data_IF_024244141657
#
_entry.id   IF_024244141657
#
_cell.length_a   1.000
_cell.length_b   1.000
_cell.length_c   1.000
_cell.angle_alpha   90.00
_cell.angle_beta   90.00
_cell.angle_gamma   90.00
#
_symmetry.space_group_name_H-M   'P 1'
#
loop_
_entity.id
_entity.type
_entity.pdbx_description
1 polymer ?
#
# COMPACT_ATOMS: atom_id res chain seq x y z
N UNK A 1 1.46 15.84 -12.59
CA UNK A 1 0.86 14.55 -11.99
C UNK A 1 1.87 14.88 -10.63
N UNK A 2 1.52 14.08 -9.59
CA UNK A 2 2.16 14.12 -8.42
C UNK A 2 2.26 12.67 -8.28
N UNK A 3 3.46 12.87 -6.88
CA UNK A 3 3.93 11.13 -7.39
C UNK A 3 4.39 11.66 -5.44
N UNK A 4 3.33 10.54 -4.35
CA UNK A 4 3.84 10.19 -3.02
C UNK A 4 4.68 9.29 -2.78
N UNK A 5 5.90 8.81 -2.04
CA UNK A 5 6.42 7.34 -1.49
C UNK A 5 7.56 7.72 -1.08
N UNK A 6 8.15 6.45 -0.70
CA UNK A 6 9.38 6.00 -0.34
C UNK A 6 10.20 5.88 -1.31
N UNK A 7 11.71 6.06 -1.34
CA UNK A 7 12.56 6.24 -2.34
C UNK A 7 13.25 5.26 -3.65
N UNK A 8 12.05 3.78 -3.12
CA UNK A 8 12.75 2.72 -3.96
C UNK A 8 11.76 2.41 -4.73
N UNK A 9 10.60 3.26 -4.56
CA UNK A 9 9.02 2.81 -5.20
C UNK A 9 8.89 3.80 -6.02
N UNK A 10 10.00 5.21 -6.27
CA UNK A 10 9.88 6.59 -6.91
C UNK A 10 9.95 6.35 -8.60
N UNK A 11 10.88 5.90 -8.63
CA UNK A 11 11.62 5.65 -10.16
C UNK A 11 10.18 4.71 -11.03
N UNK A 12 9.74 3.82 -10.56
CA UNK A 12 8.83 3.18 -11.25
C UNK A 12 7.47 3.88 -11.57
N UNK A 13 6.91 4.88 -10.50
CA UNK A 13 5.82 5.29 -10.27
C UNK A 13 6.03 6.98 -11.48
N UNK A 14 7.59 7.04 -11.43
CA UNK A 14 7.71 8.11 -12.23
C UNK A 14 8.00 7.20 -14.02
N UNK A 15 8.26 6.49 -14.35
CA UNK A 15 8.44 5.81 -15.13
C UNK A 15 6.68 5.45 -15.79
N UNK A 16 5.79 5.24 -14.70
CA UNK A 16 4.38 5.25 -15.02
C UNK A 16 4.01 6.72 -15.37
N UNK A 17 3.74 7.33 -14.57
CA UNK A 17 3.42 8.69 -15.20
C UNK A 17 4.20 9.24 -16.47
N UNK A 18 5.81 9.10 -17.15
CA UNK A 18 6.02 9.78 -17.81
C UNK A 18 4.94 9.20 -19.03
N UNK A 19 4.51 7.86 -19.47
CA UNK A 19 3.49 7.54 -20.02
C UNK A 19 2.20 8.71 -20.62
N UNK A 20 2.16 9.22 -19.10
CA UNK A 20 0.26 10.04 -19.37
C UNK A 20 1.06 11.22 -19.27
N UNK A 21 1.49 11.66 -18.42
CA UNK A 21 2.16 13.30 -17.96
C UNK A 21 3.45 14.12 -18.91
N UNK A 22 2.79 15.34 -19.21
CA UNK A 22 4.24 16.03 -19.73
C UNK A 22 5.02 16.77 -18.39
N UNK A 23 4.32 17.25 -17.40
CA UNK A 23 4.96 17.81 -16.58
C UNK A 23 4.60 16.71 -14.50
N UNK A 24 5.65 16.59 -14.08
CA UNK A 24 5.66 15.67 -13.23
C UNK A 24 6.27 16.48 -11.87
N UNK A 25 5.40 16.45 -10.64
CA UNK A 25 5.53 17.05 -9.41
C UNK A 25 5.98 15.45 -8.88
N UNK A 26 7.25 15.58 -8.23
CA UNK A 26 7.27 14.73 -6.81
C UNK A 26 7.36 15.10 -5.53
N UNK A 27 6.84 15.22 -4.60
CA UNK A 27 6.01 15.49 -3.19
C UNK A 27 6.99 14.74 -2.76
N UNK A 28 7.60 15.09 -2.04
CA UNK A 28 8.37 13.98 -0.54
C UNK A 28 8.43 14.93 0.66
N UNK A 29 7.85 14.00 1.41
CA UNK A 29 7.32 14.85 2.85
C UNK A 29 7.12 13.47 3.77
N UNK A 30 7.79 13.45 4.77
CA UNK A 30 7.35 12.39 6.04
C UNK A 30 6.91 13.15 6.88
N UNK A 31 5.47 13.20 6.69
CA UNK A 31 4.20 12.80 7.24
C UNK A 31 4.36 13.23 9.38
N UNK A 32 4.21 13.78 9.87
CA UNK A 32 4.26 12.91 11.13
C UNK A 32 2.97 12.79 11.87
N UNK A 33 1.68 13.17 11.22
CA UNK A 33 0.38 12.71 11.93
C UNK A 33 0.08 11.41 11.52
N UNK A 34 0.75 10.55 10.47
CA UNK A 34 0.37 9.10 10.18
C UNK A 34 1.52 8.58 11.13
N UNK A 35 2.21 8.83 12.02
CA UNK A 35 2.78 7.88 13.02
C UNK A 35 2.40 7.82 14.22
N UNK A 36 1.99 6.66 14.37
CA UNK A 36 1.36 6.37 15.82
C UNK A 36 2.97 6.94 17.19
N UNK A 37 2.85 7.21 18.48
CA UNK A 37 3.53 7.45 19.74
C UNK A 37 4.98 6.30 19.16
N UNK A 38 4.34 4.85 19.06
CA UNK A 38 5.82 3.84 19.35
C UNK A 38 5.86 3.32 17.55
N UNK A 39 6.11 4.15 16.38
CA UNK A 39 5.99 4.09 15.27
C UNK A 39 7.95 5.05 14.95
N UNK A 40 8.22 4.28 14.00
CA UNK A 40 9.78 4.65 13.31
C UNK A 40 9.86 6.27 12.70
N UNK A 41 9.00 7.38 13.35
CA UNK A 41 8.85 8.74 13.08
C UNK A 41 10.37 9.40 12.67
N UNK A 42 11.05 9.03 14.19
CA UNK A 42 12.61 9.98 14.56
C UNK A 42 13.70 9.25 13.73
N UNK A 43 12.86 7.98 13.51
CA UNK A 43 14.35 7.04 12.73
C UNK A 43 14.01 6.59 11.02
N UNK A 44 12.88 7.28 10.65
CA UNK A 44 12.18 6.86 9.44
C UNK A 44 13.64 7.84 8.95
N UNK A 45 13.98 7.03 7.25
CA UNK A 45 15.13 7.62 6.51
C UNK A 45 14.75 8.78 6.13
N UNK A 46 15.09 9.84 6.01
CA UNK A 46 15.34 11.36 5.06
C UNK A 46 16.85 11.51 4.68
N UNK A 47 16.83 11.16 3.01
CA UNK A 47 17.29 11.08 2.07
C UNK A 47 17.51 11.88 1.03
N UNK A 48 16.87 13.04 1.28
CA UNK A 48 16.61 13.99 0.51
C UNK A 48 17.06 14.43 -0.76
N UNK A 49 18.85 14.53 -0.01
CA UNK A 49 19.62 14.49 -1.25
C UNK A 49 19.96 13.61 -2.66
N UNK A 50 19.94 12.75 -2.13
CA UNK A 50 19.94 11.19 -2.79
C UNK A 50 18.36 11.11 -3.48
N UNK A 51 17.94 11.26 -2.76
CA UNK A 51 15.99 11.18 -3.61
C UNK A 51 15.92 12.36 -4.63
N UNK A 52 16.52 13.51 -4.82
CA UNK A 52 16.94 14.81 -5.48
C UNK A 52 17.69 14.21 -6.99
N UNK A 53 18.53 13.28 -6.21
CA UNK A 53 19.44 13.18 -7.62
C UNK A 53 18.56 11.82 -8.31
N UNK A 54 17.93 10.93 -7.89
CA UNK A 54 17.49 9.71 -8.03
C UNK A 54 16.14 10.87 -9.31
N UNK A 55 15.26 11.74 -8.82
CA UNK A 55 14.33 12.81 -9.18
C UNK A 55 14.73 13.06 -10.48
N UNK A 56 15.76 13.72 -10.72
CA UNK A 56 16.37 14.92 -11.93
C UNK A 56 16.53 13.49 -12.34
N UNK A 57 17.34 12.15 -12.30
CA UNK A 57 17.92 11.11 -13.00
C UNK A 57 16.59 10.70 -13.77
N UNK A 58 15.17 10.35 -13.28
CA UNK A 58 14.28 9.89 -13.86
C UNK A 58 13.38 10.83 -14.52
N UNK A 59 14.19 11.99 -14.40
CA UNK A 59 13.32 13.17 -15.48
C UNK A 59 12.10 13.71 -14.82
N UNK A 60 11.99 13.92 -13.36
CA UNK A 60 11.19 14.87 -12.70
C UNK A 60 11.22 16.09 -13.03
N UNK A 61 10.61 17.01 -13.43
CA UNK A 61 10.66 18.47 -13.46
C UNK A 61 10.31 19.53 -12.21
N UNK A 62 9.61 18.89 -11.39
CA UNK A 62 9.63 20.01 -10.29
C UNK A 62 9.28 18.83 -8.77
N UNK A 63 10.19 19.43 -7.65
CA UNK A 63 10.16 18.36 -6.31
C UNK A 63 9.79 19.34 -5.51
N UNK A 64 7.94 19.07 -4.48
CA UNK A 64 7.85 19.32 -3.40
C UNK A 64 8.17 19.01 -2.14
N UNK A 65 9.60 19.50 -1.71
CA UNK A 65 9.48 18.90 -0.28
C UNK A 65 9.45 19.89 1.14
N UNK A 66 8.20 20.13 1.34
CA UNK A 66 8.32 21.10 2.27
C UNK A 66 8.85 20.62 3.60
N UNK A 67 9.07 21.71 4.44
CA UNK A 67 8.99 21.08 6.28
C UNK A 67 7.67 20.87 6.56
N UNK A 68 7.84 20.33 7.83
CA UNK A 68 6.81 20.10 8.95
C UNK A 68 6.50 21.62 9.18
N UNK A 69 6.69 23.02 9.44
CA UNK A 69 6.36 24.18 9.85
C UNK A 69 5.81 24.85 8.22
N UNK A 70 6.17 24.49 7.35
CA UNK A 70 5.06 25.10 5.98
C UNK A 70 4.34 24.15 5.72
N UNK A 71 4.30 22.87 6.32
CA UNK A 71 3.37 21.57 5.62
C UNK A 71 1.78 22.04 7.52
N UNK A 72 2.43 22.14 8.20
CA UNK A 72 1.93 22.98 9.82
C UNK A 72 2.35 24.36 10.01
N UNK A 73 1.89 25.24 9.85
CA UNK A 73 1.99 26.46 9.98
C UNK A 73 1.43 27.23 11.67
N UNK A 74 0.57 26.12 11.73
CA UNK A 74 0.05 26.29 13.10
C UNK A 74 0.54 25.76 14.48
N UNK A 75 1.82 25.28 14.20
CA UNK A 75 2.29 24.13 14.61
C UNK A 75 1.62 22.61 14.75
N UNK A 76 0.32 22.24 14.71
CA UNK A 76 -0.33 21.50 14.88
C UNK A 76 -1.37 21.48 13.27
N UNK A 77 -2.01 19.95 13.40
CA UNK A 77 -3.40 20.03 12.47
C UNK A 77 -4.53 20.00 13.15
N UNK A 78 -5.29 20.95 13.05
CA UNK A 78 -6.79 20.94 13.61
C UNK A 78 -8.28 20.51 12.62
N UNK A 79 -7.71 20.66 11.50
CA UNK A 79 -9.24 20.14 10.78
C UNK A 79 -8.51 19.02 9.74
N UNK A 80 -8.68 17.69 10.27
CA UNK A 80 -8.76 16.11 9.54
C UNK A 80 -9.79 15.83 8.28
N UNK A 81 -8.94 14.81 7.58
CA UNK A 81 -9.95 14.00 6.69
C UNK A 81 -10.12 12.50 7.56
N UNK A 82 -11.09 12.68 8.52
CA UNK A 82 -11.79 11.40 8.98
C UNK A 82 -12.31 10.17 8.01
N UNK A 83 -11.71 8.87 8.15
CA UNK A 83 -11.90 7.86 7.48
C UNK A 83 -12.76 7.46 8.06
N UNK A 84 -14.19 6.44 7.96
CA UNK A 84 -15.49 5.64 8.30
C UNK A 84 -14.90 4.45 9.16
N UNK A 85 -15.22 3.15 8.16
CA UNK A 85 -15.36 1.90 8.82
C UNK A 85 -13.97 1.49 8.17
N UNK A 86 -13.38 1.53 7.17
CA UNK A 86 -12.14 0.76 6.82
C UNK A 86 -10.80 1.00 7.44
N UNK A 87 -11.06 2.47 7.99
CA UNK A 87 -9.89 2.50 8.66
C UNK A 87 -9.51 1.66 10.03
N UNK A 88 -10.50 0.99 10.32
CA UNK A 88 -10.46 0.09 11.73
C UNK A 88 -10.30 -1.33 11.11
N UNK A 89 -10.12 -1.74 9.92
CA UNK A 89 -9.12 -2.94 9.55
C UNK A 89 -7.84 -3.12 9.23
N UNK A 90 -7.79 -4.14 9.18
CA UNK A 90 -5.95 -4.32 8.41
C UNK A 90 -5.18 -3.29 9.00
N UNK A 91 -4.49 -3.12 8.11
CA UNK A 91 -3.63 -2.13 8.85
C UNK A 91 -4.07 -0.92 9.87
N UNK A 92 -5.22 -0.46 9.65
CA UNK A 92 -5.51 1.12 10.50
C UNK A 92 -6.16 0.45 11.65
N UNK A 93 -6.70 -0.97 11.90
CA UNK A 93 -6.93 -1.65 13.36
C UNK A 93 -5.51 -1.74 14.26
N UNK A 94 -4.11 -2.07 13.30
CA UNK A 94 -3.35 -2.20 13.95
C UNK A 94 -2.33 -1.05 14.35
N UNK A 95 -2.81 0.06 13.35
CA UNK A 95 -2.07 1.48 13.17
C UNK A 95 -2.98 3.01 13.56
N UNK A 96 -3.71 2.51 14.91
CA UNK A 96 -4.69 4.17 15.09
C UNK A 96 -4.41 5.34 14.53
N UNK A 97 -5.59 5.99 14.32
CA UNK A 97 -5.36 7.27 13.29
C UNK A 97 -4.06 7.43 12.37
N UNK A 98 -3.53 6.50 11.52
CA UNK A 98 -2.43 6.24 10.81
C UNK A 98 -3.02 7.28 8.97
N UNK A 99 -4.87 6.46 8.92
CA UNK A 99 -4.89 6.67 8.06
C UNK A 99 -5.62 7.78 7.59
N UNK A 100 -6.21 8.44 8.85
CA UNK A 100 -6.62 10.03 9.21
C UNK A 100 -5.49 10.87 9.31
N UNK A 101 -4.48 10.56 9.38
CA UNK A 101 -3.27 11.30 8.49
C UNK A 101 -2.94 10.97 7.67
N UNK A 102 -2.66 9.96 6.74
CA UNK A 102 -2.52 9.98 5.56
C UNK A 102 -3.90 10.81 4.24
N UNK A 103 -4.93 10.58 4.67
CA UNK A 103 -5.44 11.33 3.85
C UNK A 103 -5.82 12.75 4.09
N UNK A 104 -5.88 12.89 5.17
CA UNK A 104 -5.61 14.39 5.71
C UNK A 104 -4.54 15.12 4.76
N UNK A 105 -3.02 14.70 4.83
CA UNK A 105 -2.35 15.16 4.02
C UNK A 105 -2.06 14.94 2.84
N UNK A 106 -2.71 13.94 2.25
CA UNK A 106 -2.92 13.81 0.49
C UNK A 106 -4.27 14.80 0.39
N UNK A 107 -5.29 15.01 0.68
CA UNK A 107 -6.03 15.79 0.38
C UNK A 107 -5.66 17.56 0.41
N UNK A 108 -4.33 17.45 1.46
CA UNK A 108 -3.67 18.98 1.18
C UNK A 108 -2.57 18.49 0.18
N UNK A 109 -1.87 18.06 -0.17
CA UNK A 109 -1.22 18.11 -1.17
C UNK A 109 -1.77 17.95 -2.73
N UNK A 110 -2.95 17.59 -2.53
CA UNK A 110 -4.27 17.18 -4.12
C UNK A 110 -4.30 18.86 -4.19
N UNK A 111 -4.84 19.85 -3.05
CA UNK A 111 -5.35 21.21 -2.83
C UNK A 111 -4.45 21.94 -3.24
N UNK A 112 -2.73 21.71 -3.39
CA UNK A 112 -1.51 22.60 -3.49
C UNK A 112 -1.00 22.52 -5.03
N UNK A 113 -1.35 21.37 -5.60
CA UNK A 113 -0.76 20.47 -6.82
C UNK A 113 -1.60 20.92 -7.50
N UNK A 114 -2.75 20.51 -7.14
CA UNK A 114 -3.92 20.75 -8.34
C UNK A 114 -3.73 19.48 -9.77
N UNK A 115 -3.64 18.70 -9.11
CA UNK A 115 -2.75 17.29 -9.99
C UNK A 115 -4.03 16.95 -11.32
N UNK A 116 -3.68 16.37 -12.62
CA UNK A 116 -4.70 15.59 -13.19
C UNK A 116 -4.77 14.24 -13.10
N UNK A 117 -3.42 13.78 -12.67
CA UNK A 117 -3.11 12.19 -12.26
C UNK A 117 -1.92 12.32 -10.77
N UNK A 118 -2.57 11.38 -10.33
CA UNK A 118 -1.66 11.01 -8.94
C UNK A 118 -1.58 9.96 -8.79
N UNK A 119 -0.02 9.07 -8.77
CA UNK A 119 0.11 7.35 -8.61
C UNK A 119 0.15 7.12 -7.38
N UNK A 120 0.01 6.38 -6.72
CA UNK A 120 0.57 5.47 -5.63
C UNK A 120 0.68 3.97 -6.10
N UNK A 121 1.41 3.72 -4.74
CA UNK A 121 2.06 2.29 -5.25
C UNK A 121 1.30 1.09 -4.35
N UNK A 122 0.68 0.30 -5.20
CA UNK A 122 -0.58 -1.19 -4.96
C UNK A 122 0.43 -1.66 -3.48
N UNK A 123 1.48 -1.84 -3.19
CA UNK A 123 1.84 -2.43 -2.28
C UNK A 123 1.48 -1.55 -0.75
N UNK A 124 0.99 -0.44 -0.46
CA UNK A 124 0.01 0.03 0.38
C UNK A 124 -1.50 -0.02 0.01
N UNK A 125 -1.95 -0.67 -0.26
CA UNK A 125 -3.07 -1.47 -1.01
C UNK A 125 -4.45 -0.49 -0.34
N UNK A 126 -4.18 -1.03 1.35
CA UNK A 126 -5.64 -0.14 1.49
C UNK A 126 -5.70 1.20 1.66
N UNK A 127 -4.23 1.91 1.70
CA UNK A 127 -4.13 3.45 1.45
C UNK A 127 -4.45 3.86 0.43
N UNK A 128 -4.31 3.22 -1.13
CA UNK A 128 -4.21 3.30 -2.47
C UNK A 128 -6.21 3.16 -2.35
N UNK A 129 -7.03 2.39 -2.18
CA UNK A 129 -8.16 2.21 -2.09
C UNK A 129 -9.04 3.11 -1.17
N UNK A 130 -8.30 3.54 0.12
CA UNK A 130 -8.80 4.46 1.05
C UNK A 130 -8.79 6.48 0.17
N UNK A 131 -7.66 6.22 -0.45
CA UNK A 131 -7.36 7.96 -1.37
C UNK A 131 -8.09 7.51 -2.42
N UNK A 132 -8.57 6.60 -3.30
CA UNK A 132 -9.50 6.60 -4.23
C UNK A 132 -10.99 7.28 -3.58
N UNK A 133 -10.99 6.36 -2.46
CA UNK A 133 -12.71 6.77 -1.73
C UNK A 133 -12.72 8.42 -1.85
N UNK A 134 -11.53 8.72 -1.00
CA UNK A 134 -11.82 9.81 -0.59
C UNK A 134 -11.73 10.92 -1.60
N UNK A 135 -10.96 10.56 -2.84
CA UNK A 135 -11.22 11.14 -3.84
C UNK A 135 -12.45 11.56 -4.94
N UNK A 136 -12.77 10.21 -4.91
CA UNK A 136 -14.69 10.46 -5.43
C UNK A 136 -15.54 11.21 -4.50
N UNK A 137 -15.43 10.59 -3.27
CA UNK A 137 -16.34 11.45 -2.25
C UNK A 137 -16.22 12.69 -2.02
N UNK A 138 -15.02 13.30 -1.82
CA UNK A 138 -14.98 14.32 -1.80
C UNK A 138 -14.56 15.49 -3.22
N UNK A 139 -14.74 15.04 -4.39
CA UNK A 139 -14.75 15.38 -5.67
C UNK A 139 -13.61 16.03 -6.43
N UNK A 140 -12.36 15.57 -5.85
CA UNK A 140 -11.56 15.98 -5.95
C UNK A 140 -11.14 15.56 -7.65
N UNK A 141 -10.77 16.47 -8.21
CA UNK A 141 -10.31 16.22 -9.98
C UNK A 141 -9.33 15.92 -10.18
N UNK A 142 -8.91 14.90 -9.67
CA UNK A 142 -7.82 13.90 -10.18
C UNK A 142 -7.85 12.26 -10.19
N UNK A 143 -7.51 11.97 -10.95
CA UNK A 143 -7.62 10.73 -11.18
C UNK A 143 -6.25 9.43 -10.61
N UNK A 144 -6.94 8.85 -9.62
CA UNK A 144 -5.96 7.98 -9.14
C UNK A 144 -5.43 6.54 -9.76
N UNK A 145 -4.33 6.69 -9.72
CA UNK A 145 -3.50 5.94 -10.72
C UNK A 145 -2.90 4.64 -9.73
N UNK A 146 -2.73 3.60 -9.27
CA UNK A 146 -2.45 2.43 -8.90
C UNK A 146 -1.37 2.20 -9.75
N UNK A 147 0.36 1.93 -9.02
CA UNK A 147 1.34 1.25 -9.60
C UNK A 147 1.35 -0.02 -9.24
N UNK A 148 2.10 -0.84 -9.53
CA UNK A 148 2.10 -2.35 -9.32
C UNK A 148 3.19 -1.99 -8.08
N UNK A 149 3.41 -3.53 -7.36
CA UNK A 149 4.59 -3.13 -6.38
C UNK A 149 5.79 -3.57 -7.33
N UNK A 150 6.90 -2.76 -7.19
CA UNK A 150 7.79 -3.54 -7.45
C UNK A 150 9.08 -4.38 -6.46
N UNK A 151 9.23 -5.18 -6.85
CA UNK A 151 10.24 -6.16 -5.69
C UNK A 151 11.82 -6.29 -6.50
N UNK A 152 12.24 -6.89 -5.41
CA UNK A 152 13.85 -7.47 -5.71
C UNK A 152 13.36 -8.63 -6.34
N UNK A 153 14.79 -9.13 -6.72
CA UNK A 153 15.04 -10.36 -7.79
C UNK A 153 14.59 -11.56 -7.27
N UNK A 154 14.54 -11.71 -5.62
CA UNK A 154 14.11 -12.88 -4.69
C UNK A 154 12.14 -12.47 -4.78
N UNK A 155 11.89 -11.95 -5.01
CA UNK A 155 10.23 -11.55 -4.97
C UNK A 155 10.19 -10.38 -3.35
N UNK A 156 10.77 -9.93 -3.08
CA UNK A 156 10.62 -9.03 -1.89
C UNK A 156 9.91 -7.89 -2.29
N UNK A 157 9.31 -7.44 -2.06
CA UNK A 157 8.54 -5.93 -1.72
C UNK A 157 9.53 -5.10 -1.69
N UNK A 158 9.88 -3.90 -2.37
CA UNK A 158 10.33 -2.74 -2.10
C UNK A 158 10.20 -1.90 -0.78
N UNK A 159 10.84 -1.72 0.20
CA UNK A 159 10.23 -0.84 0.68
C UNK A 159 11.46 -0.19 1.94
N UNK A 160 11.66 0.83 2.17
CA UNK A 160 12.77 2.03 3.02
C UNK A 160 12.88 0.85 4.30
N UNK A 161 12.11 0.21 4.70
CA UNK A 161 12.10 -0.26 6.44
C UNK A 161 13.29 -1.52 5.76
N UNK A 162 12.96 -2.09 4.70
CA UNK A 162 14.26 -3.34 4.29
C UNK A 162 15.51 -3.28 4.62
N UNK A 163 16.09 -1.67 5.06
CA UNK A 163 17.13 -1.84 5.68
C UNK A 163 17.31 -1.98 7.22
N UNK A 164 16.33 -2.35 7.69
CA UNK A 164 16.32 -1.84 9.31
C UNK A 164 16.72 -3.65 9.44
N UNK A 165 16.43 -4.50 8.54
CA UNK A 165 16.48 -5.84 8.60
C UNK A 165 17.66 -6.71 8.94
N UNK A 166 18.45 -7.33 9.47
CA UNK A 166 19.48 -8.49 9.50
C UNK A 166 19.67 -9.06 8.34
N UNK A 167 20.64 -9.60 8.23
CA UNK A 167 20.78 -10.33 6.95
C UNK A 167 20.05 -11.80 6.58
N UNK A 168 19.90 -12.16 8.21
CA UNK A 168 18.91 -13.41 8.15
C UNK A 168 17.21 -12.97 8.10
N UNK A 169 16.84 -11.54 8.69
CA UNK A 169 15.61 -11.73 8.32
C UNK A 169 15.55 -10.81 6.92
N UNK A 170 16.76 -10.39 6.48
CA UNK A 170 16.61 -10.09 5.14
C UNK A 170 15.50 -11.51 4.30
N UNK A 171 16.39 -12.35 4.45
CA UNK A 171 16.44 -14.00 3.88
C UNK A 171 14.97 -14.33 4.28
N UNK A 172 14.26 -14.66 5.49
CA UNK A 172 13.19 -14.94 5.77
C UNK A 172 11.80 -13.91 4.80
N UNK A 173 12.44 -12.29 4.54
CA UNK A 173 11.55 -11.68 4.74
C UNK A 173 10.65 -11.90 3.12
N UNK A 174 11.59 -12.39 2.33
CA UNK A 174 10.80 -13.37 1.09
C UNK A 174 9.42 -14.13 1.39
N UNK A 175 9.64 -15.03 2.43
CA UNK A 175 8.66 -15.62 2.90
C UNK A 175 7.07 -15.07 2.88
N UNK A 176 6.90 -13.83 3.04
CA UNK A 176 5.94 -13.15 2.93
C UNK A 176 4.75 -13.01 1.67
N UNK A 177 5.98 -13.15 0.53
CA UNK A 177 5.32 -13.00 -0.76
C UNK A 177 5.28 -14.80 -0.84
N UNK A 178 6.18 -15.56 -1.23
CA UNK A 178 5.75 -17.05 -0.79
C UNK A 178 4.43 -17.29 -0.84
N UNK A 179 4.30 -17.27 0.91
CA UNK A 179 2.85 -17.24 1.65
C UNK A 179 1.92 -16.74 0.74
N UNK A 180 1.50 -15.53 0.27
CA UNK A 180 0.60 -14.66 -0.72
C UNK A 180 0.39 -15.92 -2.04
N UNK A 181 1.44 -16.01 -2.89
CA UNK A 181 1.03 -16.88 -3.47
C UNK A 181 0.25 -18.30 -3.70
N UNK A 182 0.74 -18.89 -2.47
CA UNK A 182 0.72 -20.00 -1.88
C UNK A 182 -0.89 -20.43 -1.73
N UNK A 183 -1.40 -19.15 -0.58
CA UNK A 183 -2.48 -18.92 -0.03
C UNK A 183 -3.48 -18.91 -1.59
N UNK A 184 -3.15 -17.64 -2.37
CA UNK A 184 -3.55 -17.33 -3.57
C UNK A 184 -3.95 -18.71 -4.50
N UNK A 185 -3.05 -19.56 -4.51
CA UNK A 185 -3.23 -20.98 -5.75
C UNK A 185 -3.48 -21.44 -4.80
N UNK A 186 -3.92 -21.91 -3.91
CA UNK A 186 -4.76 -22.58 -2.95
C UNK A 186 -6.61 -22.33 -3.18
N UNK A 187 -6.74 -21.06 -2.58
CA UNK A 187 -7.99 -20.34 -2.98
C UNK A 187 -8.30 -20.28 -4.64
N UNK A 188 -7.59 -20.36 -5.73
CA UNK A 188 -8.19 -20.73 -6.95
C UNK A 188 -8.68 -21.94 -7.47
N UNK A 189 -7.73 -23.41 -6.72
CA UNK A 189 -7.66 -24.74 -7.12
C UNK A 189 -8.64 -25.46 -6.05
N UNK A 190 -9.16 -24.61 -4.91
CA UNK A 190 -10.21 -25.45 -3.78
C UNK A 190 -10.87 -24.44 -3.77
N UNK A 191 -11.98 -24.81 -3.11
CA UNK A 191 -13.23 -24.25 -2.69
C UNK A 191 -13.82 -23.12 -1.80
N UNK A 192 -13.82 -21.86 -2.36
CA UNK A 192 -13.52 -20.81 -1.30
C UNK A 192 -13.78 -20.75 0.02
N UNK A 193 -15.12 -21.91 0.39
CA UNK A 193 -15.35 -22.24 1.61
C UNK A 193 -14.17 -22.67 2.97
N UNK A 194 -13.00 -23.17 1.80
CA UNK A 194 -11.73 -23.13 2.57
C UNK A 194 -11.15 -21.61 2.93
N UNK A 195 -11.35 -20.98 2.26
CA UNK A 195 -10.23 -19.58 2.68
C UNK A 195 -10.06 -19.34 3.70
N UNK A 196 -10.88 -19.69 4.79
CA UNK A 196 -10.71 -18.60 6.18
C UNK A 196 -9.84 -19.73 6.69
N UNK A 197 -9.80 -21.32 6.65
CA UNK A 197 -9.15 -21.95 7.62
C UNK A 197 -7.92 -21.83 6.55
N UNK A 198 -7.52 -21.34 5.36
CA UNK A 198 -6.15 -21.64 4.37
C UNK A 198 -5.80 -20.01 5.10
N UNK A 199 -5.93 -19.27 5.67
CA UNK A 199 -5.24 -18.15 5.83
C UNK A 199 -5.54 -18.30 7.08
N UNK A 200 -6.03 -19.11 8.50
CA UNK A 200 -5.26 -19.50 9.16
C UNK A 200 -4.04 -20.26 9.46
N UNK A 201 -4.54 -21.43 8.49
CA UNK A 201 -3.46 -22.01 8.49
C UNK A 201 -1.95 -21.67 8.18
N UNK A 202 -1.84 -20.71 7.19
CA UNK A 202 -0.98 -19.68 6.73
C UNK A 202 -0.18 -18.71 8.01
N UNK A 203 -1.15 -17.99 8.33
CA UNK A 203 -0.51 -17.90 9.85
C UNK A 203 0.07 -18.38 10.46
N UNK A 204 -0.33 -19.71 10.91
CA UNK A 204 0.39 -19.99 11.92
C UNK A 204 1.40 -20.87 11.57
N UNK A 205 1.70 -21.40 10.27
CA UNK A 205 3.15 -21.78 9.59
C UNK A 205 4.02 -20.33 9.47
N UNK A 206 3.48 -19.02 9.25
CA UNK A 206 4.40 -17.48 9.55
C UNK A 206 5.10 -17.73 10.97
N UNK A 207 4.29 -17.87 11.74
CA UNK A 207 4.60 -18.04 13.12
C UNK A 207 5.57 -18.95 13.13
N UNK A 208 5.18 -19.91 13.31
CA UNK A 208 6.17 -21.04 13.47
C UNK A 208 7.50 -20.90 12.61
N UNK A 209 7.50 -20.24 11.38
CA UNK A 209 8.75 -19.60 10.71
C UNK A 209 9.59 -18.29 11.41
N UNK A 210 9.09 -17.56 12.51
CA UNK A 210 9.50 -16.95 13.87
C UNK A 210 9.03 -15.39 13.18
N UNK A 211 7.77 -15.07 12.46
CA UNK A 211 6.86 -13.75 12.15
C UNK A 211 6.24 -13.73 13.34
N UNK A 212 6.10 -12.81 13.47
CA UNK A 212 4.97 -12.16 14.40
C UNK A 212 3.63 -11.49 13.67
N UNK A 213 2.80 -12.34 13.19
CA UNK A 213 1.52 -11.93 12.14
C UNK A 213 0.78 -11.25 12.70
N UNK A 214 0.23 -10.16 12.23
CA UNK A 214 -0.67 -8.70 12.66
C UNK A 214 -1.93 -8.93 12.27
N UNK A 215 -1.46 -9.56 10.51
CA UNK A 215 -3.20 -10.18 10.08
C UNK A 215 -2.74 -10.73 8.49
N UNK A 216 -3.31 -11.84 8.17
CA UNK A 216 -3.44 -12.71 6.70
C UNK A 216 -5.00 -12.03 6.86
N UNK A 217 -5.40 -11.78 5.51
CA UNK A 217 -6.67 -11.38 4.88
C UNK A 217 -7.40 -11.21 3.62
N UNK A 218 -8.19 -12.00 3.69
CA UNK A 218 -8.99 -12.29 2.27
C UNK A 218 -9.99 -11.17 2.00
N UNK A 219 -10.05 -10.11 1.08
CA UNK A 219 -11.02 -8.91 0.93
C UNK A 219 -11.25 -9.07 -0.58
N UNK A 220 -12.50 -7.86 -1.00
CA UNK A 220 -12.74 -7.44 -2.20
C UNK A 220 -11.61 -6.92 -2.68
N UNK A 221 -11.18 -6.71 -3.87
CA UNK A 221 -10.21 -6.07 -4.35
C UNK A 221 -10.28 -4.23 -4.14
N UNK A 222 -11.93 -4.08 -4.77
CA UNK A 222 -11.85 -2.96 -5.36
C UNK A 222 -12.57 -2.03 -3.81
N UNK A 223 -12.92 -2.46 -2.60
CA UNK A 223 -13.32 -1.60 -1.35
C UNK A 223 -12.76 -2.01 -0.10
N UNK A 224 -12.10 -3.43 -0.30
CA UNK A 224 -11.76 -4.26 0.79
C UNK A 224 -12.62 -4.35 1.89
N UNK A 225 -14.09 -4.38 1.83
CA UNK A 225 -15.06 -5.04 2.34
C UNK A 225 -14.61 -6.89 2.28
N UNK A 226 -15.16 -7.51 3.96
CA UNK A 226 -15.08 -8.91 3.47
C UNK A 226 -15.23 -9.96 2.68
N UNK A 227 -15.08 -10.29 2.10
CA UNK A 227 -14.34 -10.93 0.74
C UNK A 227 -15.64 -12.69 0.78
N UNK A 228 -16.30 -12.75 -0.36
CA UNK A 228 -17.48 -14.01 -0.19
C UNK A 228 -17.51 -14.30 -1.71
N UNK A 229 -18.01 -15.58 -1.96
CA UNK A 229 -18.30 -17.00 -2.64
C UNK A 229 -18.29 -15.99 -3.91
N UNK A 230 -19.51 -15.10 -4.46
CA UNK A 230 -19.14 -14.49 -5.29
C UNK A 230 -18.11 -13.66 -5.86
N UNK A 231 -17.55 -13.20 -5.24
CA UNK A 231 -16.89 -11.95 -5.34
C UNK A 231 -15.79 -12.57 -6.62
N UNK A 232 -15.40 -11.84 -7.49
CA UNK A 232 -14.66 -12.12 -8.10
C UNK A 232 -13.20 -11.60 -8.33
N UNK A 233 -13.38 -10.47 -8.06
CA UNK A 233 -12.12 -9.73 -8.29
C UNK A 233 -11.41 -9.78 -6.38
N UNK A 234 -10.07 -10.30 -5.92
CA UNK A 234 -9.86 -10.70 -4.53
C UNK A 234 -8.47 -10.05 -4.28
N UNK A 235 -7.99 -9.60 -2.98
CA UNK A 235 -6.82 -9.65 -2.65
C UNK A 235 -6.91 -10.19 -1.45
N UNK A 236 -5.43 -10.31 -1.19
CA UNK A 236 -4.83 -10.93 -0.04
C UNK A 236 -4.53 -9.95 0.71
N UNK A 237 -4.66 -9.58 1.73
CA UNK A 237 -3.92 -8.70 2.80
C UNK A 237 -3.01 -9.33 3.48
N UNK A 238 -1.44 -9.05 3.66
CA UNK A 238 -0.93 -9.52 5.31
C UNK A 238 0.29 -8.24 5.79
N UNK A 239 0.24 -8.40 6.94
CA UNK A 239 1.11 -7.29 7.62
C UNK A 239 1.84 -8.33 8.75
N UNK A 240 3.12 -8.46 9.23
CA UNK A 240 3.88 -9.21 9.86
C UNK A 240 4.98 -8.49 10.28
N UNK A 241 5.81 -9.11 11.42
CA UNK A 241 7.29 -8.38 12.01
C UNK A 241 8.31 -9.51 11.65
N UNK A 242 9.39 -9.26 11.40
CA UNK A 242 10.76 -9.91 11.85
C UNK A 242 11.41 -9.26 12.61
N UNK A 243 11.13 -9.51 13.73
CA UNK A 243 12.09 -9.23 14.75
C UNK A 243 11.38 -7.26 14.94
N UNK A 244 11.72 -6.04 14.81
CA UNK A 244 11.31 -5.07 14.97
C UNK A 244 10.54 -4.28 13.51
N UNK A 245 10.94 -5.16 12.50
CA UNK A 245 10.40 -4.49 11.82
C UNK A 245 9.39 -5.35 10.91
N UNK A 246 8.23 -3.89 10.56
CA UNK A 246 7.02 -4.07 10.51
C UNK A 246 6.91 -4.29 9.14
N UNK A 247 6.46 -5.49 7.91
CA UNK A 247 6.16 -5.78 6.59
C UNK A 247 5.06 -6.29 6.29
N UNK A 248 4.62 -5.45 4.94
CA UNK A 248 3.35 -5.58 4.14
C UNK A 248 3.54 -6.23 3.03
N UNK A 249 2.57 -6.69 2.39
CA UNK A 249 2.07 -7.20 1.31
C UNK A 249 0.92 -7.60 0.95
N UNK A 250 1.00 -7.83 -0.55
CA UNK A 250 -0.39 -8.59 -1.10
C UNK A 250 0.03 -8.94 -2.17
N UNK A 251 -1.16 -9.19 -2.55
CA UNK A 251 -1.42 -10.08 -4.12
C UNK A 251 -2.83 -10.09 -4.13
N UNK A 252 -3.43 -9.16 -5.21
CA UNK A 252 -4.42 -9.27 -6.16
C UNK A 252 -4.73 -10.50 -7.29
N UNK A 253 -5.81 -10.81 -7.53
CA UNK A 253 -6.33 -11.88 -8.34
C UNK A 253 -7.74 -11.79 -8.54
N UNK A 254 -8.18 -12.59 -9.82
CA UNK A 254 -9.33 -12.60 -10.28
C UNK A 254 -9.55 -13.92 -10.47
N UNK A 255 -10.77 -14.71 -9.62
CA UNK A 255 -11.07 -15.97 -10.48
C UNK A 255 -11.67 -15.95 -11.75
N UNK A 256 -11.28 -16.80 -12.33
CA UNK A 256 -11.52 -17.04 -13.50
C UNK A 256 -13.34 -17.92 -13.44
N UNK A 257 -13.81 -17.28 -13.93
CA UNK A 257 -15.78 -17.96 -13.84
C UNK A 257 -15.56 -19.24 -14.69
N UNK A 258 -15.54 -20.39 -14.01
CA UNK A 258 -16.17 -21.56 -14.91
C UNK A 258 -17.58 -20.96 -15.63
N UNK A 259 -17.58 -21.06 -17.27
CA UNK A 259 -18.57 -20.80 -17.67
C UNK A 259 -19.26 -22.20 -17.45
N UNK A 260 -20.22 -22.01 -16.29
CA UNK A 260 -21.67 -23.55 -16.47
C UNK A 260 -21.83 -23.15 -18.69
N UNK A 261 -21.14 -24.22 -19.55
CA UNK A 261 -21.79 -24.83 -20.67
C UNK A 261 -23.13 -25.36 -20.00
N UNK A 262 -23.84 -24.20 -19.98
CA UNK A 262 -25.18 -24.61 -20.76
C UNK A 262 -25.31 -25.96 -21.43
N UNK A 263 -25.12 -26.95 -20.75
CA UNK A 263 -25.71 -28.32 -21.93
C UNK A 263 -27.11 -28.26 -22.26
N UNK A 264 -27.33 -27.62 -23.17
CA UNK A 264 -28.69 -27.79 -24.00
C UNK A 264 -29.02 -28.95 -23.99
N UNK A 265 -30.44 -29.43 -23.18
CA UNK A 265 -30.89 -30.64 -23.12
C UNK A 265 -31.95 -30.28 -24.33
N UNK A 266 -31.63 -31.21 -25.24
CA UNK A 266 -32.47 -31.54 -26.48
C UNK A 266 -33.79 -32.17 -25.95
#
# INVERSE_FOLDING_TARGET
SCLVGSEMCIRDRIKAAKNKATDILLSIFVNPIQFGPKEDFNSYPRTLEQDLKKAQTAGVNAVFAPSIKEMFPYGKQHIYVYPSQLANYYCGKTRPGHFQGVLTIVARLFNIAAPDWAYFGKKDYQQWIMIQQMTKELNFPVEIIGVETTRDQDGLALSSRNQYLSLEQRQKAVQLRKMLIEVKEKILKENFHHAKSLLAQAKQNMTDCGWNMDYIALARADDLEPANEQDRHLVILAAGRLGNTRLIDNIDFSKLVMEQSLKSVD
#
